data_IF_328136300166
#
_entry.id   IF_328136300166
#
_cell.length_a   1.000
_cell.length_b   1.000
_cell.length_c   1.000
_cell.angle_alpha   90.00
_cell.angle_beta   90.00
_cell.angle_gamma   90.00
#
_symmetry.space_group_name_H-M   'P 1'
#
loop_
_entity.id
_entity.type
_entity.pdbx_description
1 polymer ?
#
# COMPACT_ATOMS: atom_id res chain seq x y z
N UNK A 1 0.70 17.93 -8.95
CA UNK A 1 0.06 16.73 -8.08
C UNK A 1 -1.60 16.88 -8.21
N UNK A 2 -1.44 15.12 -8.15
CA UNK A 2 -2.49 14.38 -7.98
C UNK A 2 -3.15 14.15 -6.30
N UNK A 3 -4.13 14.44 -5.79
CA UNK A 3 -4.63 14.20 -4.45
C UNK A 3 -6.05 13.35 -4.67
N UNK A 4 -5.99 11.65 -4.14
CA UNK A 4 -7.41 10.72 -4.81
C UNK A 4 -7.48 10.21 -3.14
N UNK A 5 -9.16 9.85 -2.62
CA UNK A 5 -9.34 9.09 -2.12
C UNK A 5 -9.63 8.14 -2.50
N UNK A 6 -9.23 6.71 -2.23
CA UNK A 6 -9.99 5.56 -2.65
C UNK A 6 -10.89 5.23 -0.96
N UNK A 7 -11.64 4.77 -1.50
CA UNK A 7 -12.08 3.43 -0.51
C UNK A 7 -12.84 1.99 -0.58
N UNK A 8 -12.48 0.86 -0.07
CA UNK A 8 -12.57 -0.44 -0.62
C UNK A 8 -12.22 -1.17 1.14
N UNK A 9 -12.17 -2.62 0.09
CA UNK A 9 -11.77 -3.47 1.11
C UNK A 9 -10.33 -4.60 0.59
N UNK A 10 -9.69 -4.35 1.61
CA UNK A 10 -8.72 -5.10 1.12
C UNK A 10 -8.87 -6.76 0.45
N UNK A 11 -8.00 -7.11 -0.47
CA UNK A 11 -8.40 -8.51 -0.76
C UNK A 11 -7.54 -9.37 -0.47
N UNK A 12 -7.63 -10.07 0.76
CA UNK A 12 -6.18 -11.01 1.56
C UNK A 12 -5.68 -9.84 2.20
N UNK A 13 -4.58 -10.48 2.56
CA UNK A 13 -2.88 -9.75 4.02
C UNK A 13 -2.03 -8.93 2.72
N UNK A 14 -1.98 -7.87 3.18
CA UNK A 14 -0.65 -7.01 2.68
C UNK A 14 0.28 -8.09 2.83
N UNK A 15 1.38 -7.48 1.84
CA UNK A 15 2.66 -8.43 1.74
C UNK A 15 3.61 -7.49 1.93
N UNK A 16 4.72 -7.30 3.05
CA UNK A 16 5.39 -6.97 3.25
C UNK A 16 7.21 -7.48 2.20
N UNK A 17 7.64 -6.78 1.76
CA UNK A 17 8.69 -7.25 0.61
C UNK A 17 9.93 -6.49 0.75
N UNK A 18 11.39 -6.83 0.74
CA UNK A 18 12.30 -5.81 0.54
C UNK A 18 12.80 -6.03 -1.15
N UNK A 19 12.85 -4.63 -1.56
CA UNK A 19 13.30 -4.24 -2.64
C UNK A 19 14.75 -4.41 -3.21
N UNK A 20 14.89 -4.91 -5.00
CA UNK A 20 16.54 -5.30 -4.99
C UNK A 20 17.44 -4.58 -4.59
N UNK A 21 16.89 -3.06 -3.86
CA UNK A 21 18.09 -2.17 -3.78
C UNK A 21 17.88 -1.90 -1.90
N UNK A 22 17.45 -2.93 -1.05
CA UNK A 22 17.21 -3.48 -0.08
C UNK A 22 16.16 -2.40 0.38
N UNK A 23 15.06 -1.67 -0.56
CA UNK A 23 14.29 -0.80 0.94
C UNK A 23 13.09 -1.78 0.82
N UNK A 24 12.67 -1.55 1.87
CA UNK A 24 11.25 -2.38 2.48
C UNK A 24 10.16 -1.30 1.98
N UNK A 25 8.90 -2.29 1.53
CA UNK A 25 7.98 -1.94 0.84
C UNK A 25 6.60 -2.85 1.09
N UNK A 26 5.51 -2.38 0.95
CA UNK A 26 4.17 -3.39 1.12
C UNK A 26 3.52 -3.33 0.00
N UNK A 27 2.97 -4.13 -0.50
CA UNK A 27 1.97 -4.35 -1.31
C UNK A 27 0.91 -5.18 -1.28
N UNK A 28 -0.25 -4.57 -1.24
CA UNK A 28 -2.02 -5.10 -1.06
C UNK A 28 -2.60 -4.99 -2.27
N UNK A 29 -4.10 -5.53 -2.47
CA UNK A 29 -4.86 -5.56 -3.95
C UNK A 29 -5.94 -4.85 -2.73
N UNK A 30 -6.91 -3.42 -3.05
CA UNK A 30 -8.17 -3.60 -2.95
C UNK A 30 -9.05 -3.19 -3.83
N UNK A 31 -10.22 -4.32 -3.04
CA UNK A 31 -11.40 -4.14 -3.78
C UNK A 31 -12.12 -2.26 -3.75
N UNK A 32 -11.91 -1.66 -4.96
CA UNK A 32 -12.15 -0.64 -4.38
C UNK A 32 -13.57 -0.06 -4.68
N UNK A 33 -14.83 0.63 -4.12
CA UNK A 33 -15.76 0.58 -4.57
C UNK A 33 -16.16 1.74 -5.67
N UNK A 34 -17.07 1.19 -6.86
CA UNK A 34 -17.16 1.77 -7.72
C UNK A 34 -18.32 1.95 -7.80
N UNK A 35 -18.72 2.91 -9.15
CA UNK A 35 -20.03 3.48 -9.37
C UNK A 35 -21.16 2.18 -9.62
N UNK A 36 -22.37 2.56 -9.12
CA UNK A 36 -23.48 1.32 -9.36
C UNK A 36 -23.05 -0.11 -9.23
N UNK A 37 -22.66 -0.19 -8.10
CA UNK A 37 -21.89 -1.60 -7.93
C UNK A 37 -21.38 -2.16 -8.86
N UNK A 38 -20.40 -1.74 -9.58
CA UNK A 38 -19.20 -1.82 -10.05
C UNK A 38 -18.23 -2.03 -8.93
N UNK A 39 -17.07 -2.99 -9.42
CA UNK A 39 -15.65 -3.09 -8.50
C UNK A 39 -14.93 -2.84 -9.50
N UNK A 40 -14.01 -1.23 -8.91
CA UNK A 40 -12.24 -1.39 -9.35
C UNK A 40 -11.65 -1.92 -8.57
N UNK A 41 -10.30 -2.82 -8.85
CA UNK A 41 -9.23 -3.50 -8.70
C UNK A 41 -8.23 -2.53 -8.90
N UNK A 42 -7.77 -2.31 -7.35
CA UNK A 42 -6.65 -1.12 -7.20
C UNK A 42 -5.31 -2.29 -6.66
N UNK A 43 -4.24 -2.02 -7.35
CA UNK A 43 -2.69 -2.28 -6.42
C UNK A 43 -2.56 -1.37 -6.01
N UNK A 44 -2.43 -1.45 -4.55
CA UNK A 44 -1.36 -0.65 -3.68
C UNK A 44 0.54 -1.14 -3.37
N UNK A 45 0.90 0.14 -3.51
CA UNK A 45 2.32 -0.38 -2.83
C UNK A 45 2.30 1.19 -2.01
N UNK A 46 2.64 0.94 -0.71
CA UNK A 46 3.54 1.48 0.51
C UNK A 46 5.10 1.08 0.48
N UNK A 47 5.40 2.70 0.03
CA UNK A 47 6.30 2.56 -0.02
C UNK A 47 7.17 3.07 1.59
N UNK A 48 8.04 2.06 2.40
CA UNK A 48 8.64 3.32 4.05
C UNK A 48 8.87 4.27 3.61
N UNK A 49 8.87 5.38 4.20
CA UNK A 49 9.30 6.97 3.82
C UNK A 49 11.01 6.38 4.61
N UNK A 50 11.93 6.73 4.20
CA UNK A 50 13.28 6.82 4.62
C UNK A 50 13.67 7.67 5.45
N UNK A 51 13.53 7.31 6.68
CA UNK A 51 14.52 7.80 7.84
C UNK A 51 15.36 6.33 8.19
N UNK A 52 16.82 6.97 6.99
CA UNK A 52 17.78 6.19 7.97
C UNK A 52 17.77 6.98 9.04
N UNK A 53 17.12 5.79 10.41
CA UNK A 53 17.54 6.88 11.58
C UNK A 53 16.77 5.17 12.71
N UNK A 54 17.35 4.48 13.47
CA UNK A 54 17.69 4.49 14.97
C UNK A 54 16.26 4.04 15.38
N UNK A 55 15.15 3.17 14.55
CA UNK A 55 13.98 2.81 15.50
C UNK A 55 14.48 2.19 17.00
N UNK A 56 13.98 3.43 18.09
CA UNK A 56 14.45 3.27 19.39
C UNK A 56 14.55 1.77 20.32
N UNK A 57 15.52 1.80 20.45
CA UNK A 57 15.85 0.65 21.77
C UNK A 57 15.10 1.21 23.13
N UNK A 58 13.89 0.80 23.17
CA UNK A 58 13.29 0.84 24.67
C UNK A 58 12.42 -0.47 25.17
#
# INVERSE_FOLDING_TARGET
>A
MMRTLITGQLYGDPRSRVSQAGKPFTTAKLRADGKDGATVWCSLVALATGSSGREASD
#
